data_IF_951268889715
#
_entry.id   IF_951268889715
#
_cell.length_a   1.000
_cell.length_b   1.000
_cell.length_c   1.000
_cell.angle_alpha   90.00
_cell.angle_beta   90.00
_cell.angle_gamma   90.00
#
_symmetry.space_group_name_H-M   'P 1'
#
loop_
_entity.id
_entity.type
_entity.pdbx_description
1 polymer ?
#
# COMPACT_ATOMS: atom_id res chain seq x y z
N UNK A 1 -18.63 17.47 46.15
CA UNK A 1 -18.07 16.43 45.31
C UNK A 1 -19.09 16.25 44.44
N UNK A 2 -19.07 17.04 43.04
CA UNK A 2 -19.94 16.76 41.49
C UNK A 2 -19.25 15.13 40.76
N UNK A 3 -20.16 14.22 41.09
CA UNK A 3 -19.98 12.82 40.51
C UNK A 3 -20.99 13.12 39.96
N UNK A 4 -20.96 13.65 38.32
CA UNK A 4 -22.47 13.99 37.67
C UNK A 4 -21.56 13.57 36.23
N UNK A 5 -21.94 12.50 35.28
CA UNK A 5 -21.97 12.57 33.96
C UNK A 5 -20.56 12.03 33.31
N UNK A 6 -20.28 11.10 33.25
CA UNK A 6 -19.72 10.17 32.95
C UNK A 6 -20.80 9.32 32.17
N UNK A 7 -21.31 9.56 31.14
CA UNK A 7 -22.46 8.72 29.97
C UNK A 7 -21.44 8.36 28.96
N UNK A 8 -21.04 7.06 29.28
CA UNK A 8 -20.87 6.52 28.48
C UNK A 8 -21.25 6.80 26.88
N UNK A 9 -20.96 7.47 26.01
CA UNK A 9 -21.39 7.49 24.64
C UNK A 9 -21.20 6.25 23.78
N UNK A 10 -22.19 5.16 24.00
CA UNK A 10 -22.16 3.85 23.29
C UNK A 10 -22.48 4.36 22.01
N UNK A 11 -22.31 4.94 21.34
CA UNK A 11 -22.51 5.09 19.76
C UNK A 11 -22.87 3.45 19.40
N UNK A 12 -24.27 3.43 18.81
CA UNK A 12 -24.80 1.72 18.22
C UNK A 12 -24.26 1.60 17.51
N UNK A 13 -23.67 0.63 17.67
CA UNK A 13 -23.06 -0.49 16.81
C UNK A 13 -23.59 -0.51 15.18
N UNK A 14 -24.89 -0.07 15.27
CA UNK A 14 -25.57 0.59 13.94
C UNK A 14 -25.12 1.83 13.06
N UNK A 15 -24.65 2.58 14.02
CA UNK A 15 -23.82 3.89 13.56
C UNK A 15 -22.53 3.65 12.79
N UNK A 16 -22.34 2.53 13.25
CA UNK A 16 -20.34 2.42 13.03
C UNK A 16 -20.60 1.67 11.30
N UNK A 17 -21.53 0.87 10.69
CA UNK A 17 -21.96 0.67 9.54
C UNK A 17 -22.71 1.78 8.58
N UNK A 18 -21.71 2.98 8.95
CA UNK A 18 -22.39 3.85 7.64
C UNK A 18 -22.23 3.80 6.63
N UNK A 19 -23.17 3.44 5.42
CA UNK A 19 -23.45 3.44 4.04
C UNK A 19 -22.00 3.84 3.48
N UNK A 20 -21.35 3.62 2.81
CA UNK A 20 -19.95 4.40 2.35
C UNK A 20 -20.31 4.93 1.24
N UNK A 21 -20.01 6.16 1.40
CA UNK A 21 -20.12 7.59 0.16
C UNK A 21 -19.70 7.44 -1.17
N UNK A 22 -20.01 7.80 -2.32
CA UNK A 22 -19.23 7.53 -3.65
C UNK A 22 -17.62 8.62 -3.35
N UNK A 23 -17.88 9.52 -2.47
CA UNK A 23 -16.63 10.17 -2.40
C UNK A 23 -15.61 9.56 -1.67
N UNK A 24 -15.93 8.77 -0.81
CA UNK A 24 -15.24 7.86 0.50
C UNK A 24 -14.41 6.55 -0.72
N UNK A 25 -15.00 6.42 -1.96
CA UNK A 25 -14.71 4.99 -2.48
C UNK A 25 -13.52 5.53 -3.49
N UNK A 26 -13.46 7.05 -4.06
CA UNK A 26 -12.97 7.69 -4.75
C UNK A 26 -11.58 7.87 -4.13
N UNK A 27 -11.51 8.36 -2.67
CA UNK A 27 -10.69 8.64 -1.46
C UNK A 27 -9.82 7.71 -1.60
N UNK A 28 -10.26 6.13 -1.58
CA UNK A 28 -9.38 5.18 -1.25
C UNK A 28 -8.75 4.97 -2.58
N UNK A 29 -9.61 5.26 -3.61
CA UNK A 29 -8.77 4.81 -5.25
C UNK A 29 -7.44 5.83 -4.84
N UNK A 30 -7.73 7.09 -4.51
CA UNK A 30 -6.24 7.71 -4.74
C UNK A 30 -5.25 7.14 -3.54
N UNK A 31 -5.46 6.66 -2.24
CA UNK A 31 -4.77 6.32 -1.22
C UNK A 31 -3.92 4.97 -2.00
N UNK A 32 -4.62 4.40 -2.97
CA UNK A 32 -3.57 2.75 -3.49
C UNK A 32 -3.24 3.69 -4.53
N UNK A 33 -3.17 4.89 -5.45
CA UNK A 33 -2.96 5.05 -6.52
C UNK A 33 -1.60 6.02 -5.91
N UNK A 34 -1.48 6.53 -4.60
CA UNK A 34 -0.45 6.91 -3.91
C UNK A 34 0.55 6.51 -3.28
N UNK A 35 -0.11 5.17 -3.23
CA UNK A 35 0.74 3.58 -2.44
C UNK A 35 1.57 3.12 -3.44
N UNK A 36 0.52 3.12 -4.91
CA UNK A 36 1.69 2.18 -5.70
C UNK A 36 2.92 3.27 -6.74
N UNK A 37 2.49 4.56 -6.26
CA UNK A 37 3.84 5.34 -6.52
C UNK A 37 4.81 5.43 -5.58
N UNK A 38 4.75 5.21 -4.10
CA UNK A 38 5.75 5.13 -3.30
C UNK A 38 6.48 3.95 -3.62
N UNK A 39 6.08 2.81 -3.73
CA UNK A 39 6.77 1.48 -3.77
C UNK A 39 7.50 1.47 -5.07
N UNK A 40 6.73 1.65 -6.34
CA UNK A 40 7.44 1.87 -7.53
C UNK A 40 8.58 2.63 -7.22
N UNK A 41 8.56 4.01 -6.63
CA UNK A 41 9.92 4.66 -6.53
C UNK A 41 10.68 4.63 -5.50
N UNK A 42 10.35 3.48 -4.78
CA UNK A 42 11.04 2.82 -3.65
C UNK A 42 10.98 4.06 -2.24
N UNK A 43 9.91 4.88 -2.76
CA UNK A 43 10.27 5.94 -0.96
C UNK A 43 10.34 5.54 0.10
N UNK A 44 10.36 6.31 1.38
CA UNK A 44 10.52 6.04 2.79
C UNK A 44 8.63 6.30 3.00
N UNK A 45 8.05 5.05 3.58
CA UNK A 45 6.33 4.81 4.38
C UNK A 45 6.55 6.33 4.67
N UNK A 46 7.16 7.21 5.38
CA UNK A 46 7.33 8.33 5.84
C UNK A 46 6.67 9.19 5.47
N UNK A 47 7.20 9.13 3.85
CA UNK A 47 6.44 10.58 3.20
C UNK A 47 4.81 10.44 3.22
N UNK A 48 4.61 9.61 3.77
CA UNK A 48 2.65 9.33 3.28
C UNK A 48 2.41 10.12 4.63
N UNK A 49 3.09 10.34 5.91
CA UNK A 49 2.37 11.11 7.10
C UNK A 49 2.26 12.43 6.68
N UNK A 50 3.29 13.00 5.97
CA UNK A 50 2.69 14.70 5.16
C UNK A 50 2.31 14.84 4.55
N UNK A 51 1.80 13.79 3.55
CA UNK A 51 1.56 14.09 2.36
C UNK A 51 0.08 14.41 1.97
N UNK A 52 -0.66 13.45 3.36
CA UNK A 52 -2.25 14.23 3.89
C UNK A 52 -2.59 15.70 3.75
N UNK A 53 -1.60 16.42 4.46
CA UNK A 53 -1.62 17.84 4.60
C UNK A 53 -1.40 18.48 3.15
N UNK A 54 -0.38 18.06 2.83
CA UNK A 54 -0.06 19.13 1.40
C UNK A 54 -1.22 18.81 0.27
N UNK A 55 -1.82 17.49 0.26
CA UNK A 55 -2.84 17.58 -0.52
C UNK A 55 -3.99 18.55 -0.17
N UNK A 56 -4.10 18.76 0.81
CA UNK A 56 -5.50 19.56 1.60
C UNK A 56 -4.80 21.34 0.83
N UNK A 57 -3.34 21.52 0.95
CA UNK A 57 -2.81 22.48 0.13
C UNK A 57 -3.06 23.20 -0.57
N UNK A 58 -2.52 21.86 -1.85
CA UNK A 58 -2.57 21.99 -3.19
C UNK A 58 -3.69 22.10 -3.78
N UNK A 59 -4.66 21.40 -3.29
CA UNK A 59 -6.14 20.82 -3.84
C UNK A 59 -7.28 21.75 -2.58
N UNK A 60 -7.58 22.36 -2.64
CA UNK A 60 -8.06 23.32 -1.68
C UNK A 60 -9.45 23.00 -1.54
N UNK A 61 -10.24 23.03 -2.71
CA UNK A 61 -11.71 22.37 -3.32
C UNK A 61 -11.70 20.99 -3.57
N UNK A 62 -10.73 20.56 -3.86
CA UNK A 62 -11.19 19.07 -3.96
C UNK A 62 -11.66 18.36 -3.04
N UNK A 63 -13.06 17.36 -2.62
CA UNK A 63 -13.55 16.77 -1.33
C UNK A 63 -12.80 15.59 -1.28
N UNK A 64 -12.23 15.29 -2.56
CA UNK A 64 -11.07 14.11 -2.46
C UNK A 64 -9.89 13.95 -1.45
N UNK A 65 -9.21 15.22 -1.49
CA UNK A 65 -8.08 15.51 -0.60
C UNK A 65 -8.59 15.81 0.17
N UNK A 66 -9.83 16.67 0.72
CA UNK A 66 -10.07 16.71 1.97
C UNK A 66 -10.28 15.35 3.21
N UNK A 67 -10.73 14.16 2.06
CA UNK A 67 -11.19 13.22 2.78
C UNK A 67 -9.69 12.38 2.46
N UNK A 68 -8.70 12.74 2.32
CA UNK A 68 -7.67 11.65 2.28
C UNK A 68 -6.80 11.59 3.58
N UNK A 69 -6.85 10.33 4.26
CA UNK A 69 -6.47 10.31 5.66
C UNK A 69 -5.50 9.21 5.64
N UNK A 70 -5.12 8.76 4.19
CA UNK A 70 -3.95 7.85 4.39
C UNK A 70 -2.66 8.54 4.89
N UNK A 71 -1.63 7.54 6.39
CA UNK A 71 -0.76 8.29 6.55
C UNK A 71 0.16 6.13 6.63
N UNK A 72 1.30 6.91 7.55
CA UNK A 72 2.15 4.99 7.06
C UNK A 72 1.13 3.70 6.99
N UNK A 73 0.94 4.04 8.29
CA UNK A 73 0.17 2.52 9.01
C UNK A 73 -1.20 2.25 8.08
N UNK A 74 -1.81 2.79 7.45
CA UNK A 74 -2.87 2.63 6.26
C UNK A 74 -2.33 2.56 5.15
N UNK A 75 -1.36 3.16 4.46
CA UNK A 75 -0.27 2.87 3.73
C UNK A 75 0.35 1.27 3.35
N UNK A 76 1.01 1.05 4.53
CA UNK A 76 1.66 -0.16 5.17
C UNK A 76 0.53 -1.69 4.93
N UNK A 77 -0.73 -1.04 5.86
CA UNK A 77 -1.71 -1.70 5.36
C UNK A 77 -2.70 -2.59 3.87
N UNK A 78 -2.33 -1.46 2.96
CA UNK A 78 -2.70 -1.12 1.28
C UNK A 78 -1.70 -2.05 0.68
N UNK A 79 -0.28 -2.07 1.60
CA UNK A 79 0.97 -2.78 0.79
C UNK A 79 0.61 -4.06 0.87
N UNK A 80 0.53 -4.68 2.11
CA UNK A 80 0.28 -5.84 2.61
C UNK A 80 -1.36 -6.66 1.31
N UNK A 81 -2.06 -6.02 1.47
CA UNK A 81 -3.19 -6.38 0.54
C UNK A 81 -2.67 -6.43 -0.70
N UNK A 82 -1.72 -5.45 -1.45
CA UNK A 82 -1.45 -5.47 -2.64
C UNK A 82 -0.88 -6.62 -2.98
N UNK A 83 0.18 -7.19 -2.03
CA UNK A 83 1.29 -7.83 -1.74
C UNK A 83 1.01 -9.20 -1.97
N UNK A 84 -0.52 -9.67 -1.38
CA UNK A 84 -0.87 -10.88 -1.85
C UNK A 84 -1.56 -11.14 -2.89
N UNK A 85 -1.92 -10.28 -3.61
CA UNK A 85 -2.89 -10.35 -4.83
C UNK A 85 -2.13 -10.51 -5.91
N UNK A 86 -0.68 -9.61 -5.69
CA UNK A 86 0.67 -9.97 -6.84
C UNK A 86 1.32 -11.00 -6.30
N UNK A 87 1.59 -11.79 -5.49
CA UNK A 87 1.91 -12.73 -5.36
C UNK A 87 1.19 -13.90 -5.86
N UNK A 88 -0.02 -14.12 -6.18
CA UNK A 88 -1.09 -14.77 -6.46
C UNK A 88 -0.89 -14.86 -8.23
N UNK A 89 -0.35 -13.71 -8.57
CA UNK A 89 -0.37 -13.37 -9.94
C UNK A 89 0.81 -14.18 -10.60
N UNK A 90 1.69 -13.73 -9.55
CA UNK A 90 3.25 -14.07 -9.78
C UNK A 90 3.33 -15.88 -9.92
N UNK A 91 2.99 -16.13 -8.62
CA UNK A 91 3.06 -17.44 -8.39
C UNK A 91 2.09 -18.58 -9.88
N UNK A 92 1.25 -17.80 -10.18
CA UNK A 92 -0.26 -18.43 -11.18
C UNK A 92 0.96 -18.50 -12.26
N UNK A 93 1.74 -17.66 -12.83
CA UNK A 93 2.43 -17.37 -14.15
C UNK A 93 3.14 -18.03 -14.45
N UNK A 94 4.17 -18.41 -12.76
CA UNK A 94 5.78 -19.38 -12.98
C UNK A 94 4.99 -20.66 -12.66
N UNK A 95 3.79 -20.59 -12.40
CA UNK A 95 2.93 -22.46 -12.79
C UNK A 95 2.56 -23.06 -13.98
N UNK A 96 2.63 -21.72 -14.95
CA UNK A 96 2.32 -21.96 -16.38
C UNK A 96 2.97 -21.84 -17.29
N UNK A 97 4.27 -21.57 -16.95
CA UNK A 97 5.94 -21.76 -17.88
C UNK A 97 6.66 -21.45 -17.46
N UNK A 98 8.14 -21.46 -18.40
CA UNK A 98 9.67 -21.39 -17.52
C UNK A 98 9.65 -19.84 -16.73
N UNK A 99 10.16 -19.75 -16.20
CA UNK A 99 10.76 -18.68 -15.67
C UNK A 99 12.21 -18.50 -14.94
N UNK A 100 12.64 -17.40 -14.95
CA UNK A 100 14.48 -17.19 -14.86
C UNK A 100 14.37 -16.74 -13.66
N UNK A 101 15.19 -16.74 -12.96
CA UNK A 101 15.26 -16.22 -11.13
C UNK A 101 16.78 -15.74 -11.09
N UNK A 102 17.37 -14.49 -11.36
CA UNK A 102 18.36 -13.85 -11.32
C UNK A 102 18.40 -13.37 -9.71
N UNK A 103 19.49 -14.27 -8.60
CA UNK A 103 19.76 -13.95 -7.25
C UNK A 103 21.11 -12.86 -7.49
N UNK A 104 21.17 -12.06 -6.99
CA UNK A 104 22.12 -10.79 -6.77
C UNK A 104 22.70 -10.91 -4.98
N UNK A 105 23.80 -11.32 -4.73
CA UNK A 105 24.14 -11.25 -3.36
C UNK A 105 25.35 -10.19 -2.73
N UNK A 106 25.15 -9.47 -2.58
CA UNK A 106 25.66 -7.67 -1.46
C UNK A 106 26.51 -8.65 -0.48
N UNK A 107 28.21 -8.57 -0.73
CA UNK A 107 28.65 -8.66 0.50
C UNK A 107 29.14 -7.71 1.00
N UNK A 108 28.11 -6.85 1.69
CA UNK A 108 28.63 -5.86 3.12
C UNK A 108 29.77 -6.51 4.32
N UNK A 109 30.59 -5.49 4.36
CA UNK A 109 31.54 -6.54 5.38
C UNK A 109 30.63 -5.90 6.58
N UNK A 110 30.02 -5.05 6.95
CA UNK A 110 29.90 -4.24 8.14
C UNK A 110 28.99 -4.71 8.96
N UNK A 111 27.71 -5.49 8.41
CA UNK A 111 27.21 -5.86 9.35
C UNK A 111 27.21 -7.68 9.63
N UNK A 112 27.04 -7.92 10.69
CA UNK A 112 26.53 -9.07 11.36
C UNK A 112 25.90 -9.88 10.53
N UNK A 113 26.19 -10.87 9.53
CA UNK A 113 25.77 -12.23 8.77
C UNK A 113 24.35 -12.51 8.70
N UNK A 114 23.67 -11.72 7.52
CA UNK A 114 22.91 -11.89 7.02
C UNK A 114 23.14 -11.25 5.80
N UNK A 115 23.44 -12.06 4.79
CA UNK A 115 23.86 -11.89 2.85
C UNK A 115 22.41 -11.04 2.57
N UNK A 116 22.47 -10.00 2.35
CA UNK A 116 21.10 -9.35 1.65
C UNK A 116 20.79 -9.95 0.34
N UNK A 117 20.18 -10.84 0.21
CA UNK A 117 20.36 -11.85 -1.04
C UNK A 117 19.18 -11.03 -1.63
N UNK A 118 18.79 -10.40 -2.94
CA UNK A 118 17.90 -9.31 -3.71
C UNK A 118 17.59 -10.77 -5.10
N UNK A 119 16.20 -10.61 -4.96
CA UNK A 119 15.83 -12.34 -5.37
C UNK A 119 15.02 -11.24 -6.71
N UNK A 120 15.31 -11.43 -8.26
CA UNK A 120 14.55 -10.98 -9.24
C UNK A 120 13.86 -11.80 -10.31
N UNK A 121 12.54 -12.10 -9.97
CA UNK A 121 12.22 -12.83 -11.00
C UNK A 121 11.85 -12.47 -12.16
N UNK A 122 12.32 -12.89 -13.31
CA UNK A 122 11.71 -12.86 -14.54
C UNK A 122 10.62 -13.47 -15.16
N UNK A 123 9.56 -13.73 -15.57
CA UNK A 123 8.66 -14.46 -16.86
C UNK A 123 9.05 -14.49 -18.34
N UNK A 124 9.52 -15.80 -18.79
CA UNK A 124 9.64 -15.50 -20.25
C UNK A 124 8.94 -15.78 -21.17
N UNK A 125 7.71 -14.87 -20.93
CA UNK A 125 6.00 -14.80 -21.95
C UNK A 125 6.39 -14.91 -23.26
N UNK A 126 7.09 -14.59 -23.57
CA UNK A 126 7.57 -14.73 -25.06
C UNK A 126 8.89 -15.16 -25.92
N UNK A 127 8.84 -16.38 -26.16
CA UNK A 127 9.70 -16.63 -27.19
C UNK A 127 9.32 -17.38 -28.52
N UNK A 128 7.28 -17.19 -28.72
CA UNK A 128 6.80 -18.43 -29.85
C UNK A 128 6.77 -17.21 -30.66
N UNK A 129 6.83 -16.26 -31.19
CA UNK A 129 7.26 -15.52 -32.07
C UNK A 129 8.48 -15.21 -33.02
N UNK A 130 9.25 -15.86 -32.94
CA UNK A 130 10.61 -15.33 -33.55
C UNK A 130 11.32 -17.06 -34.26
N UNK A 131 10.04 -17.07 -34.52
CA UNK A 131 10.68 -18.77 -35.50
C UNK A 131 9.48 -19.02 -36.43
#
# INVERSE_FOLDING_TARGET
MNLAKCQASTTSLVSMFKPRNETANKAIMAEVLFTIFLVVHNLPLLVADHVGKLFRAMFPDSEIAKQYTCAHTKTRRIIDVLADDVEKKVTKGAKQGVFSLSMDGSNDKEQNSFTHLFCATAMVNKWSQIR
#
